data_IF_102894371034
#
_entry.id   IF_102894371034
#
_cell.length_a   1.000
_cell.length_b   1.000
_cell.length_c   1.000
_cell.angle_alpha   90.00
_cell.angle_beta   90.00
_cell.angle_gamma   90.00
#
_symmetry.space_group_name_H-M   'P 1'
#
loop_
_entity.id
_entity.type
_entity.pdbx_description
1 polymer ?
#
# COMPACT_ATOMS: atom_id res chain seq x y z
N UNK A 1 22.32 -6.16 -18.01
CA UNK A 1 21.90 -7.33 -16.66
C UNK A 1 20.17 -6.87 -16.15
N UNK A 2 19.38 -7.22 -16.97
CA UNK A 2 17.79 -6.81 -17.13
C UNK A 2 17.10 -7.33 -15.57
N UNK A 3 17.58 -6.18 -14.88
CA UNK A 3 16.49 -5.95 -13.43
C UNK A 3 15.23 -6.31 -13.49
N UNK A 4 14.27 -7.12 -14.24
CA UNK A 4 12.99 -7.36 -14.46
C UNK A 4 12.56 -7.66 -13.13
N UNK A 5 12.45 -6.48 -12.02
CA UNK A 5 11.52 -6.33 -10.45
C UNK A 5 10.83 -5.77 -11.13
N UNK A 6 9.50 -6.94 -10.88
CA UNK A 6 8.15 -6.30 -10.79
C UNK A 6 7.97 -5.57 -9.71
N UNK A 7 7.53 -4.29 -10.67
CA UNK A 7 7.49 -3.12 -9.53
C UNK A 7 5.70 -2.84 -9.78
N UNK A 8 5.51 -2.52 -8.54
CA UNK A 8 3.58 -2.35 -8.29
C UNK A 8 3.36 -0.97 -7.74
N UNK A 9 2.26 -0.79 -8.12
CA UNK A 9 1.78 0.47 -7.19
C UNK A 9 1.28 0.39 -5.90
N UNK A 10 1.44 0.80 -4.35
CA UNK A 10 0.44 0.39 -3.54
C UNK A 10 -0.74 1.56 -3.53
N UNK A 11 -1.73 0.65 -3.85
CA UNK A 11 -3.17 1.55 -3.98
C UNK A 11 -3.65 2.89 -2.94
N UNK A 12 -2.87 2.27 -1.30
CA UNK A 12 -3.22 3.23 -0.43
C UNK A 12 -2.52 4.49 -0.36
N UNK A 13 -1.06 4.58 -0.51
CA UNK A 13 -0.20 5.67 -0.78
C UNK A 13 0.25 6.47 -1.97
N UNK A 14 0.18 4.99 -2.99
CA UNK A 14 0.59 5.33 -4.55
C UNK A 14 2.12 4.80 -4.58
N UNK A 15 2.65 4.63 -3.53
CA UNK A 15 4.29 4.06 -3.53
C UNK A 15 4.82 3.24 -4.51
N UNK A 16 6.01 3.03 -5.30
CA UNK A 16 6.36 2.28 -6.03
C UNK A 16 6.82 1.16 -5.18
N UNK A 17 6.77 -0.45 -5.08
CA UNK A 17 6.85 -1.40 -4.29
C UNK A 17 7.24 -2.19 -5.15
N UNK A 18 8.13 -3.20 -4.83
CA UNK A 18 8.52 -4.23 -5.11
C UNK A 18 7.35 -5.49 -5.08
N UNK A 19 7.19 -6.37 -5.77
CA UNK A 19 6.02 -7.47 -5.95
C UNK A 19 6.62 -8.65 -4.88
N UNK A 20 8.33 -8.49 -5.22
CA UNK A 20 8.80 -10.21 -4.86
C UNK A 20 9.19 -9.30 -3.15
N UNK A 21 8.84 -8.66 -2.62
CA UNK A 21 9.53 -8.14 -1.22
C UNK A 21 8.45 -7.74 -0.62
N UNK A 22 7.18 -6.89 -1.58
CA UNK A 22 6.40 -6.28 -0.53
C UNK A 22 5.44 -7.47 -0.32
N UNK A 23 4.35 -6.56 0.90
CA UNK A 23 3.45 -7.27 1.31
C UNK A 23 2.33 -7.45 0.51
N UNK A 24 1.48 -8.76 0.31
CA UNK A 24 -0.10 -9.13 -0.27
C UNK A 24 -0.83 -9.20 0.33
N UNK A 25 -1.84 -8.70 0.18
CA UNK A 25 -3.36 -9.22 0.41
C UNK A 25 -4.37 -9.97 -0.59
N UNK A 26 -5.02 -10.79 -0.42
CA UNK A 26 -6.11 -10.88 -1.22
C UNK A 26 -7.19 -10.45 -1.00
N UNK A 27 -8.16 -9.87 -1.65
CA UNK A 27 -9.64 -9.18 -1.70
C UNK A 27 -10.28 -9.49 -2.77
N UNK A 28 -11.13 -9.96 -3.08
CA UNK A 28 -12.79 -10.10 -4.03
C UNK A 28 -11.66 -10.74 -5.31
N UNK A 29 -10.69 -12.31 -4.93
CA UNK A 29 -10.39 -12.73 -5.48
C UNK A 29 -8.86 -11.89 -6.28
N UNK A 30 -8.91 -10.73 -5.73
CA UNK A 30 -7.48 -9.90 -6.61
C UNK A 30 -6.92 -9.77 -5.55
N UNK A 31 -5.12 -10.08 -5.84
CA UNK A 31 -4.07 -10.41 -5.26
C UNK A 31 -3.69 -8.11 -5.21
N UNK A 32 -3.18 -7.68 -3.94
CA UNK A 32 -2.83 -6.33 -3.77
C UNK A 32 -1.36 -6.36 -3.56
N UNK A 33 -0.62 -5.33 -3.57
CA UNK A 33 0.43 -5.48 -3.16
C UNK A 33 0.79 -3.89 -2.05
N UNK A 34 1.43 -3.62 -1.22
CA UNK A 34 1.66 -2.80 -0.34
C UNK A 34 3.10 -2.78 0.28
N UNK A 35 3.14 -1.41 0.61
CA UNK A 35 4.96 -0.67 1.20
C UNK A 35 4.97 -1.45 2.06
N UNK A 36 3.84 -1.62 3.13
CA UNK A 36 4.40 -2.03 4.59
C UNK A 36 2.83 -2.18 5.31
N UNK A 37 2.80 -2.99 6.37
CA UNK A 37 1.54 -4.03 6.71
C UNK A 37 0.80 -2.69 7.28
N UNK A 38 0.90 -1.55 7.40
CA UNK A 38 0.50 -0.22 7.90
C UNK A 38 -0.85 -0.13 6.74
N UNK A 39 -0.21 0.16 5.29
CA UNK A 39 -0.98 0.11 4.02
C UNK A 39 -2.10 -0.81 4.03
N UNK A 40 -1.52 -2.15 3.77
CA UNK A 40 -2.41 -3.25 4.17
C UNK A 40 -3.45 -3.53 4.88
N UNK A 41 -3.05 -3.26 6.11
CA UNK A 41 -4.42 -3.36 7.06
C UNK A 41 -5.41 -1.97 6.88
N UNK A 42 -4.23 -0.68 6.25
CA UNK A 42 -5.85 0.35 6.06
C UNK A 42 -6.45 0.00 5.02
N UNK A 43 -6.02 -0.99 4.10
CA UNK A 43 -6.69 -1.70 2.47
C UNK A 43 -7.76 -2.48 3.07
N UNK A 44 -7.76 -3.61 4.08
CA UNK A 44 -8.73 -4.29 4.43
C UNK A 44 -9.56 -3.28 5.52
N UNK A 45 -9.42 -2.61 6.44
CA UNK A 45 -10.40 -1.77 7.27
C UNK A 45 -11.11 -0.46 5.95
N UNK A 46 -10.43 -0.27 5.13
CA UNK A 46 -10.88 0.83 4.39
C UNK A 46 -11.40 -0.10 3.40
N UNK A 47 -13.16 0.72 2.75
CA UNK A 47 -13.66 -0.15 1.45
C UNK A 47 -13.20 0.66 0.75
N UNK A 48 -13.04 0.47 -0.81
CA UNK A 48 -12.05 1.07 -1.53
C UNK A 48 -12.59 2.48 -2.14
N UNK A 49 -12.00 3.52 -1.56
CA UNK A 49 -12.18 5.04 -2.16
C UNK A 49 -12.09 5.83 -0.68
N UNK A 50 -11.21 5.65 0.32
CA UNK A 50 -11.01 6.25 1.09
C UNK A 50 -9.33 6.66 1.32
N UNK A 51 -8.76 7.50 0.57
CA UNK A 51 -7.63 8.15 1.01
C UNK A 51 -7.37 8.28 2.37
N UNK A 52 -6.44 7.38 2.81
CA UNK A 52 -6.54 7.88 4.45
C UNK A 52 -5.43 9.19 4.36
N UNK A 53 -6.60 10.18 4.59
CA UNK A 53 -6.60 11.46 4.94
C UNK A 53 -4.80 11.36 6.14
N UNK A 54 -4.16 12.75 6.03
CA UNK A 54 -2.92 12.69 7.20
C UNK A 54 -2.97 13.33 7.95
N UNK A 55 -3.25 12.21 8.70
CA UNK A 55 -2.44 12.56 10.16
C UNK A 55 -1.13 12.93 10.42
N UNK A 56 -1.05 14.39 10.22
CA UNK A 56 -0.11 14.24 10.38
C UNK A 56 -0.57 15.50 11.43
N UNK A 57 -1.16 14.72 13.12
CA UNK A 57 -0.86 15.55 14.03
C UNK A 57 0.07 16.44 15.13
N UNK A 58 -0.27 17.54 14.95
CA UNK A 58 0.78 18.46 15.20
C UNK A 58 1.60 18.40 16.62
N UNK A 59 2.58 19.57 16.34
CA UNK A 59 3.09 19.83 17.69
C UNK A 59 4.36 20.96 17.33
N UNK A 60 4.10 22.07 17.88
CA UNK A 60 4.36 22.78 18.87
C UNK A 60 4.23 24.43 19.33
N UNK A 61 3.33 24.84 20.38
CA UNK A 61 3.91 26.17 20.88
C UNK A 61 3.16 27.76 19.88
#
# INVERSE_FOLDING_TARGET
MNKTTAETKDPICGMTVDEATALHAERDGKTFYFCSDHCRQKFLSTPAGGKPEEKSGGCCG
#
